data_IF_636403371493
#
_entry.id   IF_636403371493
#
_cell.length_a   1.000
_cell.length_b   1.000
_cell.length_c   1.000
_cell.angle_alpha   90.00
_cell.angle_beta   90.00
_cell.angle_gamma   90.00
#
_symmetry.space_group_name_H-M   'P 1'
#
loop_
_entity.id
_entity.type
_entity.pdbx_description
1 polymer ?
#
# COMPACT_ATOMS: atom_id res chain seq x y z
N UNK A 1 -1.34 1.66 4.99
CA UNK A 1 -1.54 -0.14 6.03
C UNK A 1 -1.38 -0.95 4.61
N UNK A 2 -1.11 -2.16 5.50
CA UNK A 2 -1.60 -3.42 4.98
C UNK A 2 -2.38 -4.55 6.02
N UNK A 3 -3.50 -4.69 5.60
CA UNK A 3 -3.89 -5.59 6.27
C UNK A 3 -3.73 -6.87 6.14
N UNK A 4 -4.11 -8.13 6.75
CA UNK A 4 -3.82 -8.99 6.99
C UNK A 4 -5.55 -9.79 6.15
N UNK A 5 -6.32 -9.55 6.61
CA UNK A 5 -7.71 -9.70 5.93
C UNK A 5 -8.93 -8.73 6.50
N UNK A 6 -9.99 -8.63 5.68
CA UNK A 6 -10.79 -7.46 5.99
C UNK A 6 -11.39 -7.62 7.02
N UNK A 7 -11.04 -6.39 7.99
CA UNK A 7 -11.80 -6.22 9.33
C UNK A 7 -10.76 -6.61 10.59
N UNK A 8 -9.95 -7.05 10.13
CA UNK A 8 -8.47 -7.34 10.99
C UNK A 8 -7.45 -5.71 10.97
N UNK A 9 -6.87 -5.98 12.16
CA UNK A 9 -5.90 -4.58 12.44
C UNK A 9 -4.60 -4.45 11.38
N UNK A 10 -4.23 -3.71 10.90
CA UNK A 10 -2.94 -3.49 10.10
C UNK A 10 -1.71 -4.12 10.49
N UNK A 11 -0.82 -5.15 10.28
CA UNK A 11 0.24 -5.42 11.25
C UNK A 11 1.77 -5.05 10.42
N UNK A 12 1.70 -3.78 9.37
CA UNK A 12 2.46 -3.24 9.00
C UNK A 12 2.26 -2.40 7.78
N UNK A 13 2.82 -1.47 8.05
CA UNK A 13 2.47 0.17 7.27
C UNK A 13 4.19 0.25 6.02
N UNK A 14 3.45 0.60 4.73
CA UNK A 14 4.15 1.29 3.90
C UNK A 14 4.71 2.68 4.26
N UNK A 15 5.49 3.24 4.42
CA UNK A 15 5.64 4.85 4.14
C UNK A 15 6.78 5.44 3.51
N UNK A 16 6.19 6.42 2.76
CA UNK A 16 6.50 7.12 1.24
C UNK A 16 7.59 8.39 1.66
N UNK A 17 8.44 8.73 1.75
CA UNK A 17 8.74 10.24 2.08
C UNK A 17 9.56 10.90 1.40
N UNK A 18 10.04 12.15 1.07
CA UNK A 18 10.87 12.65 0.09
C UNK A 18 11.53 13.90 1.12
N UNK A 19 12.58 13.93 0.74
CA UNK A 19 13.65 14.84 1.40
C UNK A 19 13.13 16.12 1.65
N UNK A 20 13.17 16.72 2.19
CA UNK A 20 12.69 18.67 1.94
C UNK A 20 11.50 18.75 1.49
N UNK A 21 10.39 18.22 1.53
CA UNK A 21 9.10 17.71 1.37
C UNK A 21 8.39 18.42 2.42
N UNK A 22 7.71 19.74 2.23
CA UNK A 22 6.94 20.21 2.76
C UNK A 22 5.60 20.27 2.91
N UNK A 23 5.09 19.01 2.43
CA UNK A 23 3.47 18.91 2.57
C UNK A 23 2.96 17.77 3.49
N UNK A 24 1.98 18.32 3.99
CA UNK A 24 1.24 17.46 5.34
C UNK A 24 1.79 16.09 4.72
N UNK A 25 1.59 14.92 6.05
CA UNK A 25 1.28 14.38 5.87
C UNK A 25 -0.03 13.06 5.44
N UNK A 26 0.08 12.56 4.18
CA UNK A 26 -1.43 11.85 3.97
C UNK A 26 -1.05 10.59 3.84
N UNK A 27 -2.71 9.53 4.35
CA UNK A 27 -2.71 8.15 4.68
C UNK A 27 -3.46 7.90 3.14
N UNK A 28 -3.08 7.18 2.55
CA UNK A 28 -3.48 6.17 1.22
C UNK A 28 -4.43 5.02 1.97
N UNK A 29 -5.32 4.65 1.21
CA UNK A 29 -6.00 3.59 1.24
C UNK A 29 -5.26 2.35 1.73
N UNK A 30 -5.48 1.27 2.73
CA UNK A 30 -4.53 0.33 2.91
C UNK A 30 -4.70 -0.61 1.72
N UNK A 31 -3.99 -2.06 2.17
CA UNK A 31 -4.15 -2.98 0.80
C UNK A 31 -4.71 -4.17 1.81
N UNK A 32 -5.70 -4.56 1.30
CA UNK A 32 -6.26 -5.91 2.11
C UNK A 32 -4.93 -7.15 1.54
N UNK A 33 -4.66 -8.28 1.73
CA UNK A 33 -3.61 -8.94 1.43
C UNK A 33 -4.14 -10.21 1.39
N UNK A 34 -5.05 -10.37 1.72
CA UNK A 34 -5.66 -12.24 1.84
C UNK A 34 -7.11 -12.40 1.65
N UNK A 35 -7.78 -12.87 1.20
CA UNK A 35 -9.26 -12.91 1.11
C UNK A 35 -9.40 -13.91 2.85
N UNK A 36 -11.01 -14.17 2.38
CA UNK A 36 -11.43 -14.82 4.10
C UNK A 36 -10.90 -16.27 3.88
N UNK A 37 -10.47 -16.80 2.91
CA UNK A 37 -9.76 -18.44 2.48
C UNK A 37 -8.51 -18.37 2.51
N UNK A 38 -7.41 -17.03 2.55
CA UNK A 38 -6.03 -16.77 3.07
C UNK A 38 -5.45 -16.75 1.88
N UNK A 39 -6.31 -17.15 0.53
CA UNK A 39 -5.39 -16.58 -0.70
C UNK A 39 -5.16 -15.43 -0.82
N UNK A 40 -4.11 -15.06 -1.85
CA UNK A 40 -3.87 -13.52 -1.37
C UNK A 40 -4.61 -12.48 -2.61
N UNK A 41 -5.25 -11.73 -2.21
CA UNK A 41 -6.08 -10.52 -3.20
C UNK A 41 -5.65 -10.72 -4.19
N UNK A 42 -6.50 -10.38 -5.75
CA UNK A 42 -5.68 -10.21 -6.41
C UNK A 42 -5.31 -9.07 -6.63
N UNK A 43 -5.49 -8.46 -6.33
CA UNK A 43 -4.48 -6.72 -6.38
C UNK A 43 -3.29 -7.17 -5.61
N UNK A 44 -2.92 -7.87 -4.90
CA UNK A 44 -2.02 -8.33 -3.64
C UNK A 44 -1.07 -9.52 -4.90
N UNK A 45 -1.81 -10.19 -4.69
CA UNK A 45 -0.93 -11.41 -6.00
C UNK A 45 -0.44 -10.77 -7.72
N UNK A 46 -1.02 -9.86 -8.21
CA UNK A 46 -0.11 -8.92 -8.87
C UNK A 46 0.85 -8.14 -8.52
N UNK A 47 0.92 -7.61 -7.52
CA UNK A 47 1.76 -6.79 -7.10
C UNK A 47 3.41 -7.92 -6.42
N UNK A 48 3.24 -8.95 -5.83
CA UNK A 48 3.90 -9.64 -5.48
C UNK A 48 4.06 -11.00 -6.11
N UNK A 49 3.66 -11.09 -7.46
CA UNK A 49 3.32 -11.90 -8.78
C UNK A 49 3.93 -11.72 -9.85
N UNK A 50 3.16 -11.13 -9.66
CA UNK A 50 3.14 -10.30 -11.62
C UNK A 50 4.19 -9.16 -11.66
N UNK A 51 4.89 -8.44 -10.52
CA UNK A 51 5.06 -7.27 -10.17
C UNK A 51 4.74 -6.09 -10.70
N UNK A 52 3.44 -5.96 -10.24
CA UNK A 52 2.78 -4.79 -10.56
C UNK A 52 3.26 -3.79 -9.87
N UNK A 53 2.93 -2.12 -9.98
CA UNK A 53 3.21 -1.90 -9.22
C UNK A 53 2.70 -1.22 -7.90
N UNK A 54 2.85 -0.96 -6.21
CA UNK A 54 2.29 -0.79 -5.37
C UNK A 54 1.47 0.71 -5.64
N UNK A 55 0.22 0.64 -5.54
CA UNK A 55 -0.62 2.42 -6.12
C UNK A 55 -0.41 3.35 -4.82
N UNK A 56 0.83 3.89 -4.92
CA UNK A 56 1.15 5.49 -4.11
C UNK A 56 1.12 6.06 -4.58
N UNK A 57 0.83 7.49 -3.77
CA UNK A 57 0.80 8.64 -4.26
C UNK A 57 1.63 8.88 -5.80
N UNK A 58 0.99 9.84 -7.04
CA UNK A 58 1.75 10.48 -7.75
C UNK A 58 3.03 11.13 -7.06
N UNK A 59 4.53 10.70 -7.77
CA UNK A 59 5.48 12.06 -7.65
C UNK A 59 5.06 13.08 -8.52
N UNK A 60 5.01 13.98 -7.74
CA UNK A 60 4.86 15.36 -8.44
C UNK A 60 6.41 15.80 -9.02
N UNK A 61 7.33 16.42 -9.82
CA UNK A 61 8.33 16.73 -9.73
C UNK A 61 8.34 17.56 -8.83
N UNK A 62 10.19 17.84 -8.12
CA UNK A 62 10.99 18.48 -7.70
C UNK A 62 10.66 19.65 -8.60
N UNK A 63 10.19 21.35 -7.83
CA UNK A 63 9.97 22.41 -8.76
C UNK A 63 11.28 22.62 -8.58
#
# INVERSE_FOLDING_TARGET
PLWPKAGMEAKRVIVQVRKGARRPLGFLPGLILHEADGRYTPKADAILRDGMGLPLAPRKPLD
#
